data_IF_810521906239
#
_entry.id   IF_810521906239
#
_cell.length_a   1.000
_cell.length_b   1.000
_cell.length_c   1.000
_cell.angle_alpha   90.00
_cell.angle_beta   90.00
_cell.angle_gamma   90.00
#
_symmetry.space_group_name_H-M   'P 1'
#
loop_
_entity.id
_entity.type
_entity.pdbx_description
1 polymer ?
#
# COMPACT_ATOMS: atom_id res chain seq x y z
N UNK A 1 -55.58 49.26 2.57
CA UNK A 1 -53.96 49.04 1.40
C UNK A 1 -53.05 48.25 2.80
N UNK A 2 -52.92 47.08 1.95
CA UNK A 2 -51.71 45.90 2.45
C UNK A 2 -50.63 46.24 2.13
N UNK A 3 -49.69 46.61 3.08
CA UNK A 3 -48.48 46.53 2.72
C UNK A 3 -47.50 45.09 1.86
N UNK A 4 -47.19 45.14 1.12
CA UNK A 4 -47.00 44.02 0.39
C UNK A 4 -45.33 43.93 0.58
N UNK A 5 -44.73 42.79 1.67
CA UNK A 5 -43.53 42.77 2.13
C UNK A 5 -42.99 41.51 0.32
N UNK A 6 -42.29 42.50 0.05
CA UNK A 6 -41.31 41.69 -1.35
C UNK A 6 -40.42 40.95 -0.49
N UNK A 7 -40.65 39.36 -0.22
CA UNK A 7 -39.64 38.62 0.38
C UNK A 7 -38.98 38.57 -0.92
N UNK A 8 -37.81 38.82 -0.62
CA UNK A 8 -36.39 38.76 -1.95
C UNK A 8 -36.29 36.87 -1.36
N UNK A 9 -36.32 36.23 -1.99
CA UNK A 9 -36.09 35.03 -2.42
C UNK A 9 -34.73 35.21 -2.59
N UNK A 10 -33.73 34.72 -1.51
CA UNK A 10 -32.15 34.62 -2.29
C UNK A 10 -32.54 33.60 -3.39
N UNK A 11 -32.37 33.22 -4.45
CA UNK A 11 -31.94 32.54 -5.29
C UNK A 11 -30.32 31.88 -4.52
N UNK A 12 -30.01 30.49 -4.56
CA UNK A 12 -29.16 30.29 -4.04
C UNK A 12 -27.91 29.89 -5.53
N UNK A 13 -26.51 30.89 -5.30
CA UNK A 13 -26.28 31.01 -6.66
C UNK A 13 -25.67 29.47 -6.71
N UNK A 14 -25.58 29.14 -7.83
CA UNK A 14 -25.00 28.31 -8.50
C UNK A 14 -23.07 28.58 -8.38
N UNK A 15 -22.70 27.64 -7.85
CA UNK A 15 -21.07 28.29 -7.44
C UNK A 15 -21.06 28.13 -9.35
N UNK A 16 -19.80 29.28 -10.46
CA UNK A 16 -19.23 28.65 -11.43
C UNK A 16 -18.55 27.44 -11.07
N UNK A 17 -18.70 26.40 -11.58
CA UNK A 17 -17.51 25.18 -11.45
C UNK A 17 -17.36 24.69 -12.89
N UNK A 18 -16.02 24.44 -12.97
CA UNK A 18 -15.46 24.02 -14.57
C UNK A 18 -15.77 22.70 -14.72
N UNK A 19 -16.40 22.06 -16.08
CA UNK A 19 -16.07 20.89 -16.54
C UNK A 19 -15.23 20.35 -16.02
N UNK A 20 -15.15 18.89 -15.21
CA UNK A 20 -13.60 18.46 -15.15
C UNK A 20 -14.00 16.90 -15.38
N UNK A 21 -13.15 16.15 -16.17
CA UNK A 21 -12.73 14.82 -16.21
C UNK A 21 -11.38 14.38 -15.56
N UNK A 22 -11.45 13.58 -15.25
CA UNK A 22 -9.82 13.20 -14.59
C UNK A 22 -9.25 12.18 -15.69
N UNK A 23 -8.17 11.97 -15.44
CA UNK A 23 -7.26 11.62 -16.72
C UNK A 23 -7.66 9.95 -17.08
N UNK A 24 -8.05 9.02 -16.18
CA UNK A 24 -8.45 7.88 -15.78
C UNK A 24 -9.43 7.78 -16.80
N UNK A 25 -10.97 8.43 -16.58
CA UNK A 25 -12.33 8.54 -17.29
C UNK A 25 -11.66 9.53 -18.96
N UNK A 26 -10.70 9.82 -19.11
CA UNK A 26 -10.23 9.96 -21.04
C UNK A 26 -10.18 8.70 -21.56
N UNK A 27 -10.28 9.07 -23.20
CA UNK A 27 -10.02 7.76 -23.61
C UNK A 27 -8.29 7.29 -23.68
N UNK A 28 -7.76 8.49 -23.98
CA UNK A 28 -6.05 8.32 -23.77
C UNK A 28 -5.37 7.68 -22.47
N UNK A 29 -6.36 7.88 -21.08
CA UNK A 29 -5.59 7.60 -19.81
C UNK A 29 -6.56 6.20 -19.52
N UNK A 30 -7.29 5.76 -20.23
CA UNK A 30 -7.93 4.50 -20.48
C UNK A 30 -7.30 3.55 -21.48
N UNK A 31 -6.77 3.77 -22.65
CA UNK A 31 -5.57 3.63 -23.13
C UNK A 31 -4.20 3.26 -22.45
N UNK A 32 -3.81 4.39 -22.23
CA UNK A 32 -2.81 4.31 -21.35
C UNK A 32 -2.60 3.15 -20.28
N UNK A 33 -3.41 2.98 -19.44
CA UNK A 33 -4.16 1.88 -18.19
C UNK A 33 -3.87 0.98 -18.52
N UNK A 34 -4.71 0.18 -19.54
CA UNK A 34 -4.72 -1.05 -20.44
C UNK A 34 -3.66 -1.30 -21.04
N UNK A 35 -2.70 -0.47 -21.73
CA UNK A 35 -1.47 -0.67 -22.22
C UNK A 35 -0.49 -1.26 -21.19
N UNK A 36 -0.34 -0.17 -20.48
CA UNK A 36 0.33 -0.93 -18.80
C UNK A 36 -0.03 -2.29 -18.21
N UNK A 37 -0.66 -2.60 -18.72
CA UNK A 37 -1.67 -3.78 -18.08
C UNK A 37 -1.34 -4.70 -18.67
N UNK A 38 -1.53 -4.72 -20.23
CA UNK A 38 -1.00 -6.00 -20.86
C UNK A 38 0.38 -6.02 -21.33
N UNK A 39 1.23 -4.78 -21.13
CA UNK A 39 2.98 -5.02 -20.97
C UNK A 39 3.24 -5.66 -19.53
N UNK A 40 3.06 -4.99 -18.77
CA UNK A 40 3.51 -5.40 -17.37
C UNK A 40 2.68 -6.34 -16.13
N UNK A 41 1.69 -6.70 -16.30
CA UNK A 41 0.41 -7.47 -15.58
C UNK A 41 0.98 -8.69 -15.65
N UNK A 42 1.90 -9.77 -15.06
CA UNK A 42 2.45 -10.54 -15.77
C UNK A 42 1.64 -11.93 -14.12
N UNK A 43 0.70 -12.51 -14.80
CA UNK A 43 0.13 -13.63 -13.66
C UNK A 43 0.97 -14.88 -14.32
N UNK A 44 1.37 -15.51 -14.99
CA UNK A 44 1.58 -16.63 -15.58
C UNK A 44 2.83 -17.30 -15.24
N UNK A 45 4.12 -16.04 -14.84
CA UNK A 45 4.65 -16.88 -13.46
C UNK A 45 4.76 -16.97 -12.56
N UNK A 46 4.92 -18.08 -12.26
CA UNK A 46 5.52 -18.12 -10.30
C UNK A 46 5.48 -17.37 -9.47
N UNK A 47 4.72 -16.47 -8.86
CA UNK A 47 5.23 -15.22 -7.81
C UNK A 47 6.29 -16.31 -7.39
N UNK A 48 8.07 -15.05 -7.21
CA UNK A 48 9.00 -15.58 -6.80
C UNK A 48 8.86 -15.14 -4.99
N UNK A 49 8.91 -16.68 -4.65
CA UNK A 49 8.81 -16.07 -2.64
C UNK A 49 9.50 -15.42 -2.64
N UNK A 50 9.32 -14.63 -1.72
CA UNK A 50 10.72 -13.94 -0.49
C UNK A 50 11.65 -15.53 -0.23
N UNK A 51 12.87 -15.32 -0.11
CA UNK A 51 13.47 -16.27 0.49
C UNK A 51 12.85 -16.64 2.02
N UNK A 52 12.55 -17.76 1.92
CA UNK A 52 12.63 -17.93 3.18
C UNK A 52 13.39 -17.61 4.52
N UNK A 53 12.74 -17.27 5.94
CA UNK A 53 13.84 -17.19 7.03
C UNK A 53 14.68 -18.04 7.31
N UNK A 54 15.36 -18.93 6.70
CA UNK A 54 16.11 -19.52 6.42
C UNK A 54 17.20 -19.54 5.85
N UNK A 55 16.89 -18.86 4.68
CA UNK A 55 17.42 -18.27 3.34
C UNK A 55 18.18 -17.12 3.62
N UNK A 56 17.93 -16.66 5.24
CA UNK A 56 18.30 -15.18 4.76
C UNK A 56 20.07 -14.91 4.88
N UNK A 57 20.25 -15.70 4.02
CA UNK A 57 22.39 -15.89 4.38
C UNK A 57 22.82 -14.91 3.28
N UNK A 58 21.63 -13.96 2.84
CA UNK A 58 22.73 -13.09 1.62
C UNK A 58 21.88 -12.32 0.99
N UNK A 59 21.71 -11.39 2.02
CA UNK A 59 21.58 -9.67 1.87
C UNK A 59 23.07 -9.46 1.84
N UNK A 60 23.28 -8.87 1.10
CA UNK A 60 25.11 -8.31 0.97
C UNK A 60 24.81 -7.35 1.64
N UNK A 61 23.94 -6.32 2.30
CA UNK A 61 24.04 -5.03 2.51
C UNK A 61 24.47 -4.99 3.96
N UNK A 62 25.26 -3.54 4.30
CA UNK A 62 25.04 -3.21 5.94
C UNK A 62 24.06 -1.95 5.99
N UNK A 63 23.12 -2.30 7.06
CA UNK A 63 22.54 -3.44 7.72
C UNK A 63 22.26 -4.56 6.87
N UNK A 64 21.62 -5.38 7.44
CA UNK A 64 21.45 -6.81 6.36
C UNK A 64 19.83 -6.74 5.90
N UNK A 65 19.50 -5.73 5.63
CA UNK A 65 18.45 -5.58 5.62
C UNK A 65 17.40 -4.93 4.21
N UNK A 66 16.39 -5.32 3.10
CA UNK A 66 15.83 -4.61 1.86
C UNK A 66 15.42 -3.69 2.43
N UNK A 67 15.05 -3.27 3.67
CA UNK A 67 14.14 -2.06 4.14
C UNK A 67 14.58 -1.11 4.35
N UNK A 68 14.68 0.45 4.13
CA UNK A 68 14.95 1.21 5.08
C UNK A 68 14.16 2.77 5.44
N UNK A 69 14.22 3.24 6.26
CA UNK A 69 13.38 4.02 6.91
C UNK A 69 13.21 5.36 6.22
N UNK A 70 12.25 5.71 5.46
CA UNK A 70 12.13 6.97 4.72
C UNK A 70 13.05 8.50 5.66
N UNK A 71 13.19 9.29 5.11
CA UNK A 71 13.77 10.39 6.22
C UNK A 71 12.65 10.93 6.78
N UNK A 72 12.11 11.64 7.63
CA UNK A 72 11.16 12.31 8.65
C UNK A 72 9.48 11.82 8.05
N UNK A 73 9.83 10.32 7.86
CA UNK A 73 8.64 9.28 7.89
C UNK A 73 8.80 8.23 8.60
N UNK A 74 7.70 8.04 9.05
CA UNK A 74 7.46 6.22 9.56
C UNK A 74 7.40 5.04 8.58
N UNK A 75 7.46 5.41 7.20
CA UNK A 75 7.54 4.87 6.38
C UNK A 75 8.93 4.23 5.94
N UNK A 76 8.93 2.57 5.30
CA UNK A 76 10.22 2.42 5.14
C UNK A 76 9.98 2.05 3.84
N UNK A 77 11.17 2.47 2.77
CA UNK A 77 10.97 1.97 1.92
C UNK A 77 12.24 0.57 1.00
N UNK A 78 11.63 0.28 0.17
CA UNK A 78 12.60 -0.53 -0.63
C UNK A 78 14.54 -0.28 -0.60
N UNK A 79 15.44 -0.38 -0.41
CA UNK A 79 16.84 0.25 -0.65
C UNK A 79 17.08 0.47 -1.85
N UNK A 80 17.56 1.49 -2.60
CA UNK A 80 17.52 1.97 -3.58
C UNK A 80 19.47 1.11 -4.45
N UNK A 81 20.02 0.74 -3.25
CA UNK A 81 21.40 0.14 -3.61
C UNK A 81 21.24 -1.58 -3.67
N UNK A 82 19.83 -2.02 -3.35
CA UNK A 82 19.88 -3.36 -3.32
C UNK A 82 19.35 -3.85 -4.42
N UNK A 83 19.12 -4.71 -4.97
CA UNK A 83 18.23 -5.48 -6.18
C UNK A 83 17.25 -5.82 -6.21
N UNK A 84 16.46 -5.53 -6.76
CA UNK A 84 14.71 -5.90 -6.20
C UNK A 84 14.69 -6.92 -7.46
N UNK A 85 13.71 -7.78 -6.83
CA UNK A 85 13.21 -9.16 -7.99
C UNK A 85 12.41 -8.31 -9.11
N UNK A 86 12.61 -8.67 -10.17
CA UNK A 86 11.92 -8.43 -11.07
C UNK A 86 9.82 -8.46 -10.85
N UNK A 87 9.14 -7.30 -10.91
CA UNK A 87 8.26 -7.34 -10.15
C UNK A 87 7.19 -6.08 -11.02
N UNK A 88 6.01 -6.02 -10.84
CA UNK A 88 5.39 -5.19 -11.40
C UNK A 88 4.02 -5.03 -10.36
N UNK A 89 4.02 -3.54 -10.01
CA UNK A 89 4.72 -2.56 -9.64
C UNK A 89 5.98 -2.93 -9.02
N UNK A 90 7.17 -2.01 -9.46
CA UNK A 90 8.31 -1.94 -9.36
C UNK A 90 8.58 -1.61 -7.51
N UNK A 91 9.36 -2.80 -7.14
CA UNK A 91 9.47 -2.39 -5.93
C UNK A 91 10.11 -0.72 -4.99
N UNK A 92 10.72 -0.21 -6.33
CA UNK A 92 11.23 1.26 -5.83
C UNK A 92 9.66 1.93 -5.44
N UNK A 93 8.42 1.81 -5.94
CA UNK A 93 7.46 2.22 -5.51
C UNK A 93 6.54 1.75 -4.22
N UNK A 94 7.41 0.85 -3.14
CA UNK A 94 6.74 0.28 -1.97
C UNK A 94 7.15 1.63 -1.09
N UNK A 95 6.34 1.83 0.01
CA UNK A 95 6.11 2.59 0.83
C UNK A 95 5.50 1.53 1.78
N UNK A 96 5.90 0.91 3.09
CA UNK A 96 5.66 -0.02 3.76
C UNK A 96 5.05 0.39 5.57
N UNK A 97 3.97 0.62 5.50
CA UNK A 97 3.35 1.13 6.76
C UNK A 97 3.04 0.24 7.81
N UNK A 98 3.40 0.46 9.33
CA UNK A 98 2.59 -0.11 10.19
C UNK A 98 1.05 0.66 10.28
N UNK A 99 0.30 0.00 10.59
CA UNK A 99 -1.40 0.52 10.47
C UNK A 99 -1.00 0.94 11.98
N UNK A 100 -2.84 1.81 12.39
CA UNK A 100 -3.15 2.33 13.34
C UNK A 100 -3.61 1.12 14.13
N UNK A 101 -4.34 1.14 15.19
CA UNK A 101 -5.12 0.27 15.90
C UNK A 101 -6.60 0.43 15.09
N UNK A 102 -7.38 -0.78 15.09
CA UNK A 102 -8.44 -0.45 14.55
C UNK A 102 -8.66 0.11 13.11
N UNK A 103 -7.28 -0.07 12.17
CA UNK A 103 -7.30 0.16 10.62
C UNK A 103 -7.19 -0.64 9.63
N UNK A 104 -7.43 -0.37 8.54
CA UNK A 104 -6.67 -1.02 7.73
C UNK A 104 -5.67 -0.81 6.94
N UNK A 105 -5.61 -1.23 5.87
CA UNK A 105 -4.19 -1.34 4.43
C UNK A 105 -4.83 -0.12 3.94
N UNK A 106 -6.01 -0.49 3.19
CA UNK A 106 -6.94 0.60 2.31
C UNK A 106 -6.67 1.66 3.19
N UNK A 107 -7.42 2.16 4.44
CA UNK A 107 -6.90 3.34 5.16
C UNK A 107 -5.74 3.97 5.47
N UNK A 108 -5.45 3.16 5.69
CA UNK A 108 -3.56 3.27 6.11
C UNK A 108 -2.92 4.12 4.95
N UNK A 109 -2.88 3.61 3.73
CA UNK A 109 -2.56 3.98 2.61
C UNK A 109 -3.19 5.17 2.44
N UNK A 110 -4.12 5.31 2.75
CA UNK A 110 -5.23 6.31 1.71
C UNK A 110 -5.47 7.86 2.24
N UNK A 111 -4.85 7.67 4.05
CA UNK A 111 -4.57 8.67 4.83
C UNK A 111 -2.95 9.09 5.01
N UNK A 112 -2.31 8.35 4.30
CA UNK A 112 -0.45 8.92 3.56
C UNK A 112 -0.91 9.59 1.95
N UNK A 113 -2.39 9.57 1.33
CA UNK A 113 -1.94 10.10 0.05
C UNK A 113 -1.52 8.85 -0.84
N UNK A 114 -1.60 7.89 -0.02
CA UNK A 114 -1.19 6.36 -1.38
C UNK A 114 -2.41 5.48 -1.25
N UNK A 115 -1.79 4.14 -1.98
CA UNK A 115 -2.85 3.62 -2.38
C UNK A 115 -2.16 1.85 -2.00
N UNK A 116 -3.19 1.14 -1.25
CA UNK A 116 -2.48 -0.62 -0.74
C UNK A 116 -2.27 -1.06 -2.23
N UNK A 117 -0.55 -1.66 -2.06
CA UNK A 117 -0.58 -2.74 -2.89
C UNK A 117 -0.18 -4.35 -2.75
N UNK A 118 -1.61 -4.67 -2.97
CA UNK A 118 -1.46 -6.24 -2.58
C UNK A 118 -0.40 -6.79 -3.48
N UNK A 119 0.54 -6.92 -4.40
CA UNK A 119 1.21 -7.33 -5.23
C UNK A 119 3.03 -7.38 -4.38
N UNK A 120 2.88 -6.40 -3.17
CA UNK A 120 3.86 -6.39 -2.16
C UNK A 120 3.72 -6.85 -1.52
N UNK A 121 2.61 -7.70 -0.82
CA UNK A 121 2.70 -8.48 0.45
C UNK A 121 3.75 -9.72 0.45
N UNK A 122 3.68 -10.44 -0.56
CA UNK A 122 5.24 -11.72 -0.59
C UNK A 122 6.36 -11.09 0.06
N UNK A 123 6.50 -9.48 -0.37
CA UNK A 123 7.83 -9.13 -0.13
C UNK A 123 8.50 -8.48 1.01
N UNK A 124 7.03 -8.25 2.22
CA UNK A 124 6.75 -8.20 3.93
C UNK A 124 7.05 -9.20 4.28
N UNK A 125 6.19 -9.75 4.26
CA UNK A 125 6.05 -10.61 4.52
C UNK A 125 7.28 -12.07 5.92
N UNK A 126 8.15 -11.04 6.07
CA UNK A 126 9.38 -11.46 6.66
C UNK A 126 9.75 -10.93 7.32
N UNK A 127 10.53 -11.30 8.35
CA UNK A 127 11.10 -10.72 9.92
C UNK A 127 11.76 -8.92 9.51
N UNK A 128 12.76 -9.26 8.77
CA UNK A 128 13.58 -7.91 8.14
C UNK A 128 12.40 -6.77 8.26
N UNK A 129 11.03 -6.87 7.21
CA UNK A 129 10.62 -6.08 7.23
C UNK A 129 9.43 -5.49 8.28
N UNK A 130 9.54 -6.82 9.52
CA UNK A 130 8.64 -6.33 11.08
C UNK A 130 9.72 -5.68 11.69
N UNK A 131 10.98 -5.75 11.03
CA UNK A 131 12.63 -5.00 12.42
C UNK A 131 12.33 -4.39 12.04
N UNK A 132 12.55 -3.33 10.49
CA UNK A 132 12.43 -2.28 9.89
C UNK A 132 11.81 -1.76 10.70
N UNK A 133 10.35 -1.42 10.58
CA UNK A 133 9.11 -1.07 11.39
C UNK A 133 9.58 -0.64 13.08
N UNK A 134 10.39 -1.34 13.47
CA UNK A 134 10.68 -1.34 14.79
C UNK A 134 9.75 -1.81 15.54
N UNK A 135 9.06 -3.07 14.91
CA UNK A 135 8.06 -3.95 15.88
C UNK A 135 8.97 -4.83 16.73
N UNK A 136 9.03 -4.84 17.81
CA UNK A 136 9.98 -5.50 19.11
C UNK A 136 8.67 -7.59 18.74
N UNK A 137 9.20 -7.90 17.72
CA UNK A 137 8.68 -9.12 17.65
C UNK A 137 9.83 -10.17 18.61
N UNK A 138 8.96 -10.44 19.62
CA UNK A 138 9.68 -11.89 20.39
C UNK A 138 9.73 -13.57 19.71
N UNK A 139 8.73 -13.42 19.33
CA UNK A 139 7.92 -14.87 17.75
C UNK A 139 7.62 -14.09 17.06
N UNK A 140 7.38 -14.87 15.85
CA UNK A 140 7.41 -15.17 14.40
C UNK A 140 6.44 -16.56 14.39
N UNK A 141 4.92 -15.98 14.08
CA UNK A 141 4.19 -17.19 14.10
C UNK A 141 3.90 -17.58 12.67
N UNK A 142 3.71 -18.68 11.86
CA UNK A 142 2.99 -18.56 10.51
C UNK A 142 1.64 -19.04 10.36
N UNK A 143 0.87 -18.57 10.36
CA UNK A 143 -0.79 -18.72 10.12
C UNK A 143 -1.49 -17.84 9.61
N UNK A 144 -2.80 -18.48 9.30
CA UNK A 144 -3.76 -18.66 7.80
C UNK A 144 -4.88 -17.36 8.43
N UNK A 145 -4.53 -16.17 7.93
CA UNK A 145 -5.46 -15.11 7.99
C UNK A 145 -5.73 -13.98 7.69
N UNK A 146 -6.86 -13.70 6.90
CA UNK A 146 -7.08 -12.19 6.07
C UNK A 146 -5.92 -10.84 6.50
N UNK A 147 -6.19 -10.89 8.32
CA UNK A 147 -5.73 -9.68 8.26
C UNK A 147 -4.25 -9.55 8.41
N UNK A 148 -3.39 -10.74 8.11
CA UNK A 148 -1.64 -10.84 8.32
C UNK A 148 -1.01 -10.58 7.08
N UNK A 149 0.15 -9.64 7.14
CA UNK A 149 1.02 -9.74 7.87
C UNK A 149 0.92 -9.22 8.91
N UNK A 150 0.83 -9.16 10.37
CA UNK A 150 0.34 -7.72 11.29
C UNK A 150 1.78 -8.43 12.58
N UNK A 151 1.67 -7.38 14.08
CA UNK A 151 2.18 -7.40 15.01
C UNK A 151 0.51 -7.34 15.93
N UNK A 152 0.89 -8.06 16.94
CA UNK A 152 -0.04 -8.03 18.41
C UNK A 152 -0.15 -7.12 18.57
N UNK A 153 -1.01 -6.28 19.16
CA UNK A 153 -1.25 -5.07 20.13
C UNK A 153 -0.64 -5.19 21.38
N UNK A 154 -0.66 -6.46 22.24
CA UNK A 154 -0.12 -6.51 23.62
C UNK A 154 0.64 -7.20 23.61
N UNK A 155 1.46 -8.36 22.71
CA UNK A 155 1.66 -9.47 22.71
C UNK A 155 3.00 -9.18 21.63
N UNK A 156 4.23 -9.25 22.05
CA UNK A 156 5.00 -9.10 21.29
C UNK A 156 5.75 -10.01 20.35
N UNK A 157 4.37 -10.90 19.16
CA UNK A 157 4.00 -11.52 18.72
C UNK A 157 3.69 -11.39 17.26
N UNK A 158 4.37 -11.01 16.62
CA UNK A 158 4.04 -11.06 14.74
C UNK A 158 3.51 -12.37 14.00
N UNK A 159 3.19 -11.90 13.02
CA UNK A 159 2.56 -12.97 12.89
C UNK A 159 2.33 -12.69 11.14
N UNK A 160 3.32 -13.73 10.39
CA UNK A 160 3.47 -13.89 8.90
C UNK A 160 1.75 -14.97 8.50
N UNK A 161 1.61 -14.29 6.95
CA UNK A 161 0.63 -14.75 6.39
C UNK A 161 1.42 -16.59 5.51
N UNK A 162 0.86 -17.72 5.81
CA UNK A 162 0.68 -18.77 5.61
C UNK A 162 0.34 -18.76 3.99
N UNK A 163 -0.87 -18.96 3.93
CA UNK A 163 -1.82 -18.90 2.67
C UNK A 163 -1.82 -17.53 1.70
N UNK A 164 -0.93 -17.52 0.75
CA UNK A 164 -0.67 -16.03 -0.06
C UNK A 164 -1.90 -15.71 -0.84
N UNK A 165 -3.07 -16.32 -1.05
CA UNK A 165 -4.51 -16.17 -1.39
C UNK A 165 -5.04 -15.58 -0.51
N UNK A 166 -4.81 -15.07 1.17
CA UNK A 166 -5.77 -14.48 2.07
C UNK A 166 -4.51 -12.95 2.03
N UNK A 167 -3.56 -12.74 1.81
CA UNK A 167 -2.94 -11.47 1.32
C UNK A 167 -4.37 -10.75 0.91
N UNK A 168 -4.43 -9.40 1.55
CA UNK A 168 -5.36 -8.48 1.51
C UNK A 168 -5.36 -6.83 2.34
N UNK A 169 -5.66 -6.05 1.27
CA UNK A 169 -5.30 -4.48 1.57
C UNK A 169 -6.99 -4.56 3.07
N UNK A 170 -7.87 -4.81 2.32
CA UNK A 170 -9.26 -5.07 3.52
C UNK A 170 -9.05 -5.95 4.49
N UNK A 171 -9.43 -5.27 5.82
CA UNK A 171 -9.73 -5.96 7.19
C UNK A 171 -8.97 -5.25 8.09
N UNK A 172 -9.48 -5.09 9.46
CA UNK A 172 -9.39 -4.40 10.46
C UNK A 172 -9.40 -5.37 11.61
N UNK A 173 -8.62 -5.36 12.47
CA UNK A 173 -8.40 -6.40 13.33
C UNK A 173 -7.85 -5.55 14.72
N UNK A 174 -8.97 -5.15 16.03
CA UNK A 174 -8.73 -4.74 17.33
C UNK A 174 -7.38 -5.49 18.20
N UNK A 175 -6.85 -6.48 17.59
CA UNK A 175 -5.86 -7.04 18.30
C UNK A 175 -4.31 -6.91 17.28
N UNK A 176 -4.49 -6.72 16.41
CA UNK A 176 -3.12 -6.65 15.57
C UNK A 176 -3.11 -5.61 14.37
N UNK A 177 -2.07 -4.77 14.84
CA UNK A 177 -1.46 -3.62 13.54
C UNK A 177 -0.88 -4.56 12.76
N UNK A 178 -1.50 -4.49 11.23
CA UNK A 178 -1.17 -4.49 10.19
C UNK A 178 0.36 -4.14 9.03
N UNK A 179 1.12 -5.02 9.02
CA UNK A 179 2.02 -4.57 7.79
C UNK A 179 1.34 -4.23 6.74
N UNK A 180 1.63 -2.63 6.09
CA UNK A 180 0.46 -1.89 4.91
C UNK A 180 1.69 -1.84 3.83
N UNK A 181 1.57 -2.59 2.82
CA UNK A 181 2.33 -2.63 1.66
C UNK A 181 1.25 -0.82 0.58
N UNK A 182 1.88 0.30 1.03
CA UNK A 182 1.49 0.87 -0.35
C UNK A 182 2.69 1.48 -1.50
N UNK A 183 1.98 2.24 -2.24
CA UNK A 183 2.32 2.78 -3.64
C UNK A 183 2.00 4.09 -3.42
N UNK A 184 2.49 4.64 -4.07
CA UNK A 184 2.15 6.13 -5.12
C UNK A 184 1.53 6.10 -6.12
N UNK A 185 0.76 6.84 -6.53
CA UNK A 185 -0.07 6.76 -7.94
C UNK A 185 0.17 8.35 -8.85
N UNK A 186 -0.18 8.63 -10.17
CA UNK A 186 -0.11 8.79 -10.71
C UNK A 186 -1.55 10.28 -10.29
N UNK A 187 -1.16 11.30 -10.47
CA UNK A 187 -2.80 12.20 -10.15
C UNK A 187 -3.89 11.90 -11.39
N UNK A 188 -4.89 11.63 -11.00
CA UNK A 188 -5.36 11.11 -11.92
C UNK A 188 -5.55 9.96 -12.52
N UNK A 189 -4.72 9.02 -12.73
CA UNK A 189 -4.46 7.98 -13.26
C UNK A 189 -4.32 7.25 -11.81
N UNK A 190 -5.02 6.68 -10.99
CA UNK A 190 -5.04 5.96 -9.27
C UNK A 190 -4.49 4.15 -9.74
N UNK A 191 -4.57 3.98 -11.02
CA UNK A 191 -4.16 2.52 -11.24
C UNK A 191 -2.98 1.99 -11.37
N UNK A 192 -1.57 3.46 -11.64
CA UNK A 192 -0.40 3.46 -12.06
C UNK A 192 0.56 4.18 -11.17
N UNK A 193 1.40 3.60 -10.33
CA UNK A 193 2.45 4.01 -9.99
C UNK A 193 3.61 5.17 -10.74
N UNK A 194 4.20 5.99 -10.20
CA UNK A 194 5.05 7.15 -10.82
C UNK A 194 6.02 6.04 -12.07
N UNK A 195 6.57 5.37 -11.34
CA UNK A 195 7.54 4.28 -12.36
C UNK A 195 6.57 2.70 -12.56
N UNK A 196 5.19 2.70 -13.03
CA UNK A 196 4.84 1.93 -13.27
C UNK A 196 4.78 2.03 -14.94
N UNK A 197 5.05 2.91 -15.78
CA UNK A 197 5.16 3.07 -17.23
C UNK A 197 6.74 2.69 -17.71
#
# INVERSE_FOLDING_TARGET
MSQVSVVSFVICGFAQVEPFIPSEYTCEGMLERVNAYIQHQDFCRRSSPFPTANDSRSWSGNPPSPFLQLPNSTALIWAPNITAPACWPPLSALRLFLSPEDSSCVKTCQDAGLICEPAFFPFINNIEAFNGLNAQCESLEAEKNHVFPAVHVDRRECFQQKEPLLFSCAGVSAKHQRLCPCRDYIHGQVALCRDCL
#
